data_IF_224184739442
#
_entry.id   IF_224184739442
#
_cell.length_a   1.000
_cell.length_b   1.000
_cell.length_c   1.000
_cell.angle_alpha   90.00
_cell.angle_beta   90.00
_cell.angle_gamma   90.00
#
_symmetry.space_group_name_H-M   'P 1'
#
loop_
_entity.id
_entity.type
_entity.pdbx_description
1 polymer ?
#
# COMPACT_ATOMS: atom_id res chain seq x y z
N UNK A 1 11.73 19.94 14.08
CA UNK A 1 10.66 18.60 14.38
C UNK A 1 11.47 17.65 13.96
N UNK A 2 11.47 16.69 15.15
CA UNK A 2 12.26 15.38 14.88
C UNK A 2 11.46 14.56 13.81
N UNK A 3 12.28 13.48 13.38
CA UNK A 3 11.80 12.43 12.01
C UNK A 3 11.09 11.09 12.46
N UNK A 4 10.19 11.34 12.38
CA UNK A 4 9.14 9.91 12.38
C UNK A 4 8.67 9.14 11.36
N UNK A 5 7.71 8.72 11.48
CA UNK A 5 7.45 7.58 10.47
C UNK A 5 5.91 8.53 9.90
N UNK A 6 5.07 9.66 10.49
CA UNK A 6 4.19 10.36 10.45
C UNK A 6 5.14 11.23 9.17
N UNK A 7 5.69 12.24 9.68
CA UNK A 7 6.78 13.04 9.25
C UNK A 7 7.67 12.51 7.79
N UNK A 8 7.46 11.28 7.53
CA UNK A 8 8.50 10.06 6.52
C UNK A 8 7.13 10.20 5.78
N UNK A 9 6.13 9.42 5.85
CA UNK A 9 4.67 9.40 5.11
C UNK A 9 4.08 10.93 4.44
N UNK A 10 4.24 12.26 5.32
CA UNK A 10 4.06 13.33 4.64
C UNK A 10 5.25 13.76 3.66
N UNK A 11 6.45 13.86 4.01
CA UNK A 11 7.37 13.91 3.06
C UNK A 11 7.51 13.48 1.92
N UNK A 12 7.43 11.96 1.80
CA UNK A 12 6.78 10.95 0.87
C UNK A 12 6.07 11.72 -0.21
N UNK A 13 5.02 12.35 0.28
CA UNK A 13 3.23 12.64 -0.46
C UNK A 13 3.83 13.86 -1.03
N UNK A 14 4.88 14.75 -0.72
CA UNK A 14 5.16 15.56 -1.06
C UNK A 14 6.18 15.69 -2.38
N UNK A 15 6.78 15.26 -2.27
CA UNK A 15 7.71 13.95 -3.01
C UNK A 15 7.40 13.31 -4.37
N UNK A 16 6.33 12.65 -4.43
CA UNK A 16 5.36 11.34 -4.92
C UNK A 16 4.33 12.99 -6.27
N UNK A 17 3.96 13.60 -6.03
CA UNK A 17 3.32 14.66 -6.49
C UNK A 17 3.90 14.86 -7.49
N UNK A 18 3.20 14.78 -9.10
CA UNK A 18 4.06 14.61 -10.38
C UNK A 18 5.13 14.02 -10.76
N UNK A 19 5.54 12.64 -9.61
CA UNK A 19 6.62 12.31 -9.82
C UNK A 19 6.36 11.45 -11.17
N UNK A 20 5.58 10.60 -11.25
CA UNK A 20 5.55 9.77 -11.93
C UNK A 20 5.96 10.30 -13.71
N UNK A 21 5.69 11.38 -14.13
CA UNK A 21 5.68 12.31 -15.31
C UNK A 21 7.28 12.86 -14.87
N UNK A 22 7.57 12.76 -13.87
CA UNK A 22 9.22 13.68 -13.93
C UNK A 22 10.07 11.91 -14.43
N UNK A 23 9.70 10.97 -13.58
CA UNK A 23 10.13 9.90 -13.97
C UNK A 23 9.96 9.19 -15.34
N UNK A 24 9.05 9.04 -16.16
CA UNK A 24 8.84 9.04 -17.57
C UNK A 24 9.89 10.20 -18.37
N UNK A 25 9.40 11.56 -18.06
CA UNK A 25 10.55 12.17 -18.71
C UNK A 25 12.09 11.88 -19.11
N UNK A 26 12.39 11.75 -18.08
CA UNK A 26 13.89 11.60 -17.54
C UNK A 26 14.54 9.54 -18.06
N UNK A 27 13.33 8.87 -18.71
CA UNK A 27 13.52 7.93 -19.00
C UNK A 27 13.88 6.71 -18.49
N UNK A 28 13.42 6.69 -16.95
CA UNK A 28 13.76 6.17 -15.85
C UNK A 28 13.58 4.41 -15.90
N UNK A 29 14.86 4.05 -15.82
CA UNK A 29 15.12 2.45 -16.22
C UNK A 29 14.47 1.68 -15.57
N UNK A 30 13.94 1.95 -13.93
CA UNK A 30 13.00 1.32 -13.31
C UNK A 30 12.31 2.39 -12.33
N UNK A 31 11.49 1.85 -12.67
CA UNK A 31 10.02 2.28 -11.48
C UNK A 31 10.35 2.23 -9.94
N UNK A 32 10.51 0.56 -9.91
CA UNK A 32 10.44 0.10 -8.85
C UNK A 32 11.87 1.29 -8.00
N UNK A 33 13.43 1.43 -8.93
CA UNK A 33 14.30 1.95 -8.10
C UNK A 33 14.33 3.25 -8.01
N UNK A 34 13.19 4.24 -8.84
CA UNK A 34 12.56 5.38 -8.89
C UNK A 34 11.87 5.89 -7.40
N UNK A 35 10.63 4.62 -7.19
CA UNK A 35 10.12 4.81 -6.31
C UNK A 35 10.82 4.58 -4.86
N UNK A 36 11.54 3.61 -5.18
CA UNK A 36 12.08 3.00 -3.62
C UNK A 36 13.26 4.56 -3.16
N UNK A 37 13.72 5.13 -4.45
CA UNK A 37 14.85 6.44 -3.98
C UNK A 37 13.83 7.83 -3.41
N UNK A 38 12.33 7.68 -4.33
CA UNK A 38 11.53 9.03 -3.59
C UNK A 38 11.05 8.15 -2.16
N UNK A 39 11.09 7.04 -1.56
CA UNK A 39 10.75 6.20 -0.44
C UNK A 39 11.75 6.89 0.37
N UNK A 40 13.32 6.13 0.57
CA UNK A 40 14.11 6.44 0.95
C UNK A 40 14.72 8.24 1.05
N UNK A 41 14.75 8.79 0.11
CA UNK A 41 14.93 10.26 0.48
C UNK A 41 14.94 11.14 1.48
N UNK A 42 13.57 10.83 1.97
CA UNK A 42 13.69 11.67 3.27
C UNK A 42 14.09 11.68 4.64
N UNK A 43 15.19 10.09 4.39
CA UNK A 43 15.83 9.50 5.17
C UNK A 43 17.01 10.33 5.37
N UNK A 44 17.09 9.56 4.14
CA UNK A 44 19.12 10.72 3.28
C UNK A 44 18.85 12.21 4.16
N UNK A 45 18.37 12.79 3.91
CA UNK A 45 17.56 14.45 4.42
C UNK A 45 17.96 14.73 5.60
N UNK A 46 17.55 13.39 6.46
CA UNK A 46 17.42 13.87 7.96
C UNK A 46 18.44 13.08 8.29
N UNK A 47 19.34 12.67 7.77
CA UNK A 47 20.59 12.18 8.11
C UNK A 47 21.65 12.90 7.82
N UNK A 48 21.52 13.75 6.98
CA UNK A 48 22.22 15.00 6.51
C UNK A 48 22.56 15.76 7.27
N UNK A 49 20.79 16.27 7.82
CA UNK A 49 20.53 17.25 8.81
C UNK A 49 20.89 16.60 10.57
N UNK A 50 21.44 15.55 10.66
CA UNK A 50 22.28 14.99 11.49
C UNK A 50 21.21 14.49 12.52
N UNK A 51 20.21 14.20 12.03
CA UNK A 51 19.11 13.18 12.94
C UNK A 51 19.29 11.38 12.66
N UNK A 52 20.45 11.17 12.70
CA UNK A 52 20.60 9.60 12.49
C UNK A 52 20.31 8.42 13.22
N UNK A 53 20.26 8.97 14.47
CA UNK A 53 19.14 8.36 15.58
C UNK A 53 17.77 7.87 15.21
N UNK A 54 16.90 9.28 14.42
CA UNK A 54 15.57 9.14 14.23
C UNK A 54 15.65 8.18 13.32
N UNK A 55 16.19 8.90 12.22
CA UNK A 55 16.84 7.98 10.73
C UNK A 55 16.31 6.10 11.15
N UNK A 56 17.93 5.97 12.28
CA UNK A 56 17.86 4.11 12.73
C UNK A 56 16.36 4.11 13.01
N UNK A 57 16.10 4.65 14.26
CA UNK A 57 14.51 4.47 14.89
C UNK A 57 12.95 4.37 13.56
N UNK A 58 13.23 5.04 12.93
CA UNK A 58 12.48 5.31 11.60
C UNK A 58 12.58 3.68 10.80
N UNK A 59 13.70 3.30 10.17
CA UNK A 59 13.83 2.30 9.98
C UNK A 59 14.09 1.14 10.99
N UNK A 60 14.40 1.26 12.04
CA UNK A 60 13.83 -0.01 12.80
C UNK A 60 12.00 -0.51 12.93
N UNK A 61 11.37 0.48 12.79
CA UNK A 61 10.01 0.71 12.52
C UNK A 61 9.17 0.07 11.34
N UNK A 62 10.01 0.70 10.48
CA UNK A 62 9.53 0.28 9.03
C UNK A 62 10.34 -0.71 8.30
N UNK A 63 11.05 -1.96 8.73
CA UNK A 63 11.92 -2.93 8.37
C UNK A 63 12.63 -3.17 9.35
N UNK A 64 12.15 -4.52 10.15
CA UNK A 64 12.84 -4.79 11.53
C UNK A 64 13.19 -5.97 10.63
N UNK A 65 14.79 -5.73 10.59
CA UNK A 65 15.81 -6.86 9.77
C UNK A 65 17.06 -6.66 9.62
N UNK A 66 18.01 -7.68 8.77
CA UNK A 66 19.34 -7.49 8.06
C UNK A 66 19.47 -6.02 6.99
N UNK A 67 18.06 -6.49 6.23
CA UNK A 67 18.32 -5.37 5.20
C UNK A 67 18.02 -4.09 6.26
N UNK A 68 17.44 -3.53 7.18
CA UNK A 68 17.25 -2.52 7.03
C UNK A 68 18.67 -1.70 7.29
N UNK A 69 19.84 -3.00 8.39
CA UNK A 69 20.83 -2.68 8.73
C UNK A 69 21.84 -1.89 7.31
N UNK A 70 21.37 -2.67 6.21
CA UNK A 70 21.99 -2.15 5.22
C UNK A 70 21.96 -0.80 4.23
N UNK A 71 20.50 -0.61 4.89
CA UNK A 71 19.71 0.88 4.43
C UNK A 71 20.34 1.57 5.42
N UNK A 72 20.58 1.43 6.10
CA UNK A 72 21.43 2.44 7.36
C UNK A 72 22.52 2.61 6.83
N UNK A 73 23.42 1.65 6.76
CA UNK A 73 24.89 1.63 6.79
C UNK A 73 25.11 2.45 5.06
N UNK A 74 24.16 2.54 4.42
CA UNK A 74 24.66 2.92 3.10
C UNK A 74 23.92 5.00 3.40
N UNK A 75 22.63 4.74 4.11
CA UNK A 75 22.58 6.37 4.54
C UNK A 75 23.52 7.29 5.23
N UNK A 76 24.41 6.30 5.90
CA UNK A 76 25.71 6.70 7.21
C UNK A 76 26.91 7.12 5.95
N UNK A 77 27.34 6.04 4.69
CA UNK A 77 28.10 6.73 4.14
C UNK A 77 27.72 7.93 3.36
N UNK A 78 26.33 7.80 3.01
CA UNK A 78 25.98 8.88 2.15
C UNK A 78 25.85 10.04 3.08
N UNK A 79 25.82 10.57 4.18
CA UNK A 79 25.52 11.90 4.97
C UNK A 79 27.29 11.92 5.12
N UNK A 80 28.51 10.83 4.93
CA UNK A 80 29.49 11.01 5.79
C UNK A 80 30.51 11.34 4.54
N UNK A 81 30.21 11.37 3.48
CA UNK A 81 30.11 12.17 2.28
C UNK A 81 30.47 13.56 1.47
N UNK A 82 31.11 14.11 1.16
CA UNK A 82 31.67 15.78 0.87
C UNK A 82 30.86 16.07 -0.11
N UNK A 83 30.77 15.13 -1.10
CA UNK A 83 30.19 15.87 -2.37
C UNK A 83 28.45 15.51 -2.15
N UNK A 84 27.79 16.71 -3.34
CA UNK A 84 26.57 16.27 -2.66
C UNK A 84 25.92 15.25 -3.43
N UNK A 85 25.07 14.66 -2.44
CA UNK A 85 24.37 13.82 -3.12
C UNK A 85 22.82 13.94 -3.72
N UNK A 86 22.16 12.97 -4.79
CA UNK A 86 20.84 13.58 -5.01
C UNK A 86 20.00 12.31 -5.17
N UNK A 87 18.68 12.18 -5.24
CA UNK A 87 17.62 10.84 -5.72
C UNK A 87 17.83 10.32 -6.36
N UNK A 88 18.79 10.82 -7.86
CA UNK A 88 19.39 9.94 -8.50
C UNK A 88 20.20 9.20 -8.02
N UNK A 89 21.01 9.08 -7.47
CA UNK A 89 22.32 8.62 -6.54
C UNK A 89 21.71 7.37 -6.06
N UNK A 90 20.81 7.37 -5.33
CA UNK A 90 19.76 6.94 -4.10
C UNK A 90 18.68 5.91 -5.04
N UNK A 91 18.61 6.00 -6.37
CA UNK A 91 18.28 5.06 -6.99
C UNK A 91 18.86 4.48 -8.26
N UNK A 92 20.32 4.75 -8.27
CA UNK A 92 21.26 4.38 -8.98
C UNK A 92 21.69 3.15 -7.92
N UNK A 93 22.36 3.74 -6.55
CA UNK A 93 22.37 2.29 -5.55
C UNK A 93 21.18 1.37 -5.56
N UNK A 94 19.56 1.52 -5.20
CA UNK A 94 19.06 0.68 -5.43
C UNK A 94 18.62 0.08 -6.49
N UNK A 95 19.10 -0.06 -7.87
CA UNK A 95 19.29 -0.45 -9.39
C UNK A 95 20.51 -1.23 -9.20
N UNK A 96 21.69 -1.22 -8.82
CA UNK A 96 22.94 -1.76 -8.86
C UNK A 96 22.49 -3.02 -7.85
N UNK A 97 21.77 -2.83 -6.45
CA UNK A 97 21.81 -3.62 -5.68
C UNK A 97 20.64 -4.68 -5.98
N UNK A 98 19.59 -3.90 -6.19
CA UNK A 98 18.28 -4.75 -5.30
C UNK A 98 18.36 -5.94 -6.30
N UNK A 99 18.98 -6.44 -7.32
CA UNK A 99 18.90 -7.58 -8.23
C UNK A 99 19.99 -8.71 -7.61
N UNK A 100 20.90 -8.41 -6.65
CA UNK A 100 22.02 -8.92 -6.26
C UNK A 100 21.88 -9.36 -4.81
N UNK A 101 21.12 -8.05 -3.83
CA UNK A 101 21.15 -8.31 -2.71
C UNK A 101 19.53 -8.41 -2.04
N UNK A 102 19.20 -10.04 -1.66
CA UNK A 102 17.80 -10.27 -1.47
C UNK A 102 17.23 -9.27 -0.06
N UNK A 103 18.16 -9.11 0.97
CA UNK A 103 17.82 -8.98 2.23
C UNK A 103 17.46 -7.33 1.38
N UNK A 104 17.99 -7.04 0.85
CA UNK A 104 17.95 -5.07 0.82
C UNK A 104 16.24 -5.40 -0.30
N UNK A 105 16.39 -6.34 -0.99
CA UNK A 105 14.88 -5.95 -1.52
C UNK A 105 13.95 -6.34 -0.36
N UNK A 106 14.20 -7.02 -0.03
CA UNK A 106 12.97 -7.75 1.06
C UNK A 106 12.63 -6.09 1.86
N UNK A 107 13.78 -5.29 2.53
CA UNK A 107 13.66 -4.14 3.52
C UNK A 107 12.94 -2.98 2.48
N UNK A 108 13.39 -2.80 1.31
CA UNK A 108 12.98 -2.30 0.35
C UNK A 108 10.90 -2.23 0.31
N UNK A 109 10.86 -3.65 0.04
CA UNK A 109 9.36 -4.09 -0.10
C UNK A 109 8.92 -3.66 1.11
N UNK A 110 9.04 -3.80 2.64
CA UNK A 110 9.00 -3.43 3.70
C UNK A 110 7.83 -1.78 3.63
N UNK A 111 9.02 -1.19 3.33
CA UNK A 111 9.21 0.35 2.95
C UNK A 111 8.32 0.39 2.49
N UNK A 112 8.22 0.01 0.88
CA UNK A 112 7.33 0.64 0.08
C UNK A 112 5.64 0.43 0.35
N UNK A 113 5.32 -1.01 1.06
CA UNK A 113 4.03 -1.49 1.45
C UNK A 113 3.79 -0.53 2.76
N UNK A 114 4.50 -0.49 3.93
CA UNK A 114 4.37 0.66 5.13
C UNK A 114 3.96 1.70 5.08
N UNK A 115 4.98 2.61 3.87
CA UNK A 115 4.61 3.83 3.60
C UNK A 115 3.20 3.92 2.41
N UNK A 116 2.94 2.78 1.59
CA UNK A 116 1.93 2.87 0.73
C UNK A 116 2.30 3.38 -0.39
N UNK A 117 3.42 3.54 -1.05
CA UNK A 117 3.94 4.17 -1.58
C UNK A 117 3.05 3.91 -3.00
N UNK A 118 2.87 3.01 -3.61
CA UNK A 118 2.28 2.37 -4.88
C UNK A 118 0.79 3.24 -5.02
N UNK A 119 -0.01 2.69 -3.97
CA UNK A 119 -1.39 3.35 -3.60
C UNK A 119 -1.31 4.66 -3.65
N UNK A 120 -0.23 5.41 -3.14
CA UNK A 120 -0.37 6.49 -3.43
C UNK A 120 0.02 7.58 -4.71
N UNK A 121 0.98 7.00 -5.03
CA UNK A 121 1.25 7.47 -6.73
C UNK A 121 0.24 7.17 -7.26
N UNK A 122 -0.68 6.29 -7.37
CA UNK A 122 -1.92 5.46 -8.24
C UNK A 122 -3.38 6.28 -8.23
N UNK A 123 -3.21 6.70 -6.48
CA UNK A 123 -4.23 8.32 -6.74
C UNK A 123 -4.61 9.28 -7.22
N UNK A 124 -2.90 9.65 -7.42
CA UNK A 124 -2.94 11.33 -7.93
C UNK A 124 -2.56 11.18 -9.89
N UNK A 125 -2.72 9.63 -9.87
CA UNK A 125 -2.84 9.70 -11.83
C UNK A 125 -4.16 9.61 -12.71
N UNK A 126 -3.95 10.12 -13.58
CA UNK A 126 -5.31 10.01 -14.62
C UNK A 126 -5.38 8.32 -15.06
N UNK A 127 -6.99 7.91 -15.10
CA UNK A 127 -6.69 6.40 -15.86
C UNK A 127 -5.59 5.73 -16.82
N UNK A 128 -5.60 6.55 -17.88
CA UNK A 128 -4.14 5.78 -18.63
C UNK A 128 -2.91 6.16 -17.94
N UNK A 129 -2.48 6.93 -17.64
CA UNK A 129 -1.29 7.24 -16.53
C UNK A 129 -1.04 6.26 -15.38
N UNK A 130 -2.33 5.86 -14.80
CA UNK A 130 -1.67 4.76 -14.14
C UNK A 130 -1.93 3.49 -14.33
N UNK A 131 -2.53 3.36 -15.78
CA UNK A 131 -2.14 1.81 -16.37
C UNK A 131 -0.55 1.75 -16.88
N UNK A 132 -0.22 2.56 -17.29
CA UNK A 132 1.10 2.78 -17.58
C UNK A 132 2.17 2.71 -16.68
N UNK A 133 2.14 3.13 -15.37
CA UNK A 133 2.45 3.03 -13.85
C UNK A 133 2.25 1.83 -13.81
N UNK A 134 1.70 0.92 -13.17
CA UNK A 134 1.08 -0.41 -12.99
C UNK A 134 1.82 -1.53 -13.90
N UNK A 135 2.06 -0.83 -15.39
CA UNK A 135 2.48 -2.39 -16.32
C UNK A 135 3.68 -2.33 -16.17
N UNK A 136 4.66 -0.81 -15.83
CA UNK A 136 5.90 -0.30 -16.09
C UNK A 136 6.29 -1.10 -14.12
N UNK A 137 5.55 -1.16 -13.32
CA UNK A 137 5.97 -1.55 -11.69
C UNK A 137 5.97 -2.93 -11.72
N UNK A 138 4.77 -3.71 -12.50
CA UNK A 138 4.54 -4.98 -12.76
C UNK A 138 6.10 -5.46 -13.39
N UNK A 139 6.36 -5.20 -14.17
CA UNK A 139 7.61 -5.19 -15.11
C UNK A 139 8.89 -5.71 -14.70
N UNK A 140 8.93 -4.45 -13.78
CA UNK A 140 10.12 -4.18 -12.51
C UNK A 140 10.19 -5.50 -11.86
N UNK A 141 8.57 -5.63 -10.98
CA UNK A 141 9.05 -6.60 -9.90
C UNK A 141 9.08 -7.86 -10.90
N UNK A 142 8.61 -8.16 -11.70
CA UNK A 142 8.40 -9.55 -12.64
C UNK A 142 10.07 -9.87 -12.44
N UNK A 143 10.69 -9.01 -12.92
CA UNK A 143 12.27 -9.20 -13.14
C UNK A 143 12.96 -9.38 -12.19
N UNK A 144 12.47 -8.57 -10.78
CA UNK A 144 13.00 -8.58 -9.31
C UNK A 144 12.47 -9.79 -8.61
N UNK A 145 11.37 -10.82 -9.57
CA UNK A 145 11.08 -11.86 -8.81
C UNK A 145 10.35 -11.64 -7.79
N UNK A 146 9.95 -10.61 -7.47
CA UNK A 146 8.98 -9.84 -5.63
C UNK A 146 7.77 -9.80 -6.18
N UNK A 147 7.14 -9.84 -7.66
CA UNK A 147 5.59 -9.70 -8.08
C UNK A 147 4.72 -9.90 -7.17
N UNK A 148 5.31 -11.08 -6.70
CA UNK A 148 3.70 -12.03 -5.93
C UNK A 148 3.44 -11.05 -4.64
N UNK A 149 4.56 -10.63 -3.73
CA UNK A 149 4.50 -9.20 -2.76
C UNK A 149 3.80 -8.56 -2.63
N UNK A 150 3.81 -7.68 -4.30
CA UNK A 150 2.53 -6.51 -4.63
C UNK A 150 1.48 -6.80 -5.52
N UNK A 151 1.83 -8.11 -5.97
CA UNK A 151 0.17 -8.18 -6.45
C UNK A 151 -0.79 -8.99 -5.63
N UNK A 152 -1.86 -8.48 -5.34
CA UNK A 152 -3.20 -9.07 -4.74
C UNK A 152 -3.83 -10.30 -5.42
N UNK A 153 -3.19 -11.66 -4.66
CA UNK A 153 -3.49 -12.52 -5.11
C UNK A 153 -4.93 -13.22 -4.42
N UNK A 154 -5.78 -13.90 -5.21
CA UNK A 154 -7.27 -14.49 -5.01
C UNK A 154 -6.66 -15.79 -4.41
N UNK A 155 -6.76 -16.55 -3.03
CA UNK A 155 -6.74 -17.75 -3.23
C UNK A 155 -8.47 -18.41 -2.84
N UNK A 156 -8.63 -19.69 -3.24
CA UNK A 156 -9.91 -20.01 -3.23
C UNK A 156 -11.02 -19.58 -3.41
N UNK A 157 -12.30 -19.53 -2.70
CA UNK A 157 -13.64 -19.02 -3.36
C UNK A 157 -13.26 -17.47 -3.12
N UNK A 158 -12.32 -16.29 -3.20
CA UNK A 158 -12.03 -15.17 -2.50
C UNK A 158 -11.94 -14.37 -3.83
N UNK A 159 -12.40 -13.08 -3.83
CA UNK A 159 -12.35 -12.02 -4.69
C UNK A 159 -11.48 -10.82 -4.37
N UNK A 160 -11.11 -10.14 -5.45
CA UNK A 160 -10.03 -9.12 -5.58
C UNK A 160 -11.00 -7.77 -5.96
N UNK A 161 -11.21 -6.45 -5.32
CA UNK A 161 -11.58 -5.50 -6.21
C UNK A 161 -10.12 -4.85 -5.71
N UNK A 162 -9.87 -3.83 -6.30
CA UNK A 162 -8.53 -2.89 -6.46
C UNK A 162 -8.91 -1.71 -7.60
N UNK A 163 -8.70 -0.80 -6.87
CA UNK A 163 -9.15 0.53 -7.57
C UNK A 163 -10.53 1.32 -7.24
N UNK A 164 -10.83 2.35 -7.96
CA UNK A 164 -11.99 3.47 -7.74
C UNK A 164 -13.10 2.63 -7.87
N UNK A 165 -14.54 2.22 -7.20
CA UNK A 165 -15.86 1.97 -7.68
C UNK A 165 -15.31 0.77 -7.99
N UNK A 166 -14.37 -0.35 -7.40
CA UNK A 166 -14.30 -1.60 -7.29
C UNK A 166 -15.13 -2.41 -6.85
N UNK A 167 -15.62 -3.40 -7.38
CA UNK A 167 -16.50 -4.49 -6.51
C UNK A 167 -16.60 -5.87 -6.90
N UNK A 168 -16.22 -6.84 -6.08
CA UNK A 168 -15.39 -7.95 -6.20
C UNK A 168 -17.00 -8.63 -5.35
N UNK A 169 -16.68 -10.14 -5.74
CA UNK A 169 -17.69 -10.77 -5.20
C UNK A 169 -16.61 -12.53 -5.47
N UNK A 170 -16.79 -13.03 -4.38
CA UNK A 170 -15.83 -13.74 -4.36
C UNK A 170 -17.24 -15.54 -4.72
N UNK A 171 -17.05 -16.57 -4.69
CA UNK A 171 -17.70 -17.43 -5.10
C UNK A 171 -19.16 -18.27 -3.92
N UNK A 172 -20.42 -18.12 -4.68
CA UNK A 172 -21.54 -17.32 -4.16
C UNK A 172 -21.82 -16.09 -3.44
N UNK A 173 -20.57 -15.23 -3.53
CA UNK A 173 -21.43 -13.78 -3.26
C UNK A 173 -21.92 -13.52 -4.29
N UNK A 174 -22.57 -12.04 -4.35
CA UNK A 174 -23.34 -10.78 -4.80
C UNK A 174 -22.98 -9.84 -4.49
N UNK A 175 -22.35 -9.13 -5.70
CA UNK A 175 -21.86 -7.45 -5.37
C UNK A 175 -23.56 -7.07 -6.09
N UNK A 176 -24.04 -6.34 -5.85
CA UNK A 176 -24.57 -5.31 -5.74
C UNK A 176 -24.49 -3.54 -5.85
N UNK A 177 -24.40 -3.35 -7.10
CA UNK A 177 -23.89 -1.53 -6.90
C UNK A 177 -25.06 -0.61 -6.65
N UNK A 178 -25.96 -1.18 -6.29
CA UNK A 178 -27.58 -0.14 -6.81
C UNK A 178 -28.57 -0.94 -5.91
N UNK A 179 -30.03 -0.31 -5.81
CA UNK A 179 -31.11 -1.02 -5.24
C UNK A 179 -31.57 -2.21 -6.12
N UNK A 180 -31.70 -3.51 -5.46
CA UNK A 180 -31.81 -4.93 -5.59
C UNK A 180 -33.40 -5.37 -5.72
N UNK A 181 -34.34 -4.10 -4.87
CA UNK A 181 -35.93 -4.42 -4.89
C UNK A 181 -36.21 -5.09 -6.37
N UNK A 182 -37.44 -6.42 -6.04
CA UNK A 182 -38.02 -7.27 -7.12
C UNK A 182 -36.53 -8.31 -7.55
N UNK A 183 -35.65 -8.27 -7.09
CA UNK A 183 -34.43 -9.05 -7.32
C UNK A 183 -34.37 -10.24 -6.46
N UNK A 184 -34.20 -11.37 -7.54
CA UNK A 184 -33.95 -12.72 -6.95
C UNK A 184 -32.12 -13.01 -6.54
N UNK A 185 -32.28 -12.93 -5.40
CA UNK A 185 -30.72 -13.91 -5.02
C UNK A 185 -30.56 -14.99 -4.63
N UNK A 186 -29.82 -15.81 -5.23
CA UNK A 186 -29.84 -17.28 -4.87
C UNK A 186 -28.65 -17.88 -4.05
N UNK A 187 -28.81 -18.07 -2.68
CA UNK A 187 -27.67 -17.86 -1.38
C UNK A 187 -27.53 -19.19 -1.16
N UNK A 188 -26.40 -19.96 -1.09
CA UNK A 188 -26.64 -20.99 -0.23
C UNK A 188 -27.28 -20.65 0.93
N UNK A 189 -26.67 -22.79 1.72
CA UNK A 189 -27.22 -22.84 3.15
C UNK A 189 -27.42 -22.76 3.92
N UNK A 190 -26.57 -21.17 4.15
CA UNK A 190 -26.69 -19.85 5.64
C UNK A 190 -27.14 -18.97 5.28
N UNK A 191 -28.48 -18.50 5.46
CA UNK A 191 -28.57 -16.63 4.78
C UNK A 191 -29.35 -16.53 6.62
N UNK A 192 -28.82 -15.78 7.01
CA UNK A 192 -29.24 -14.99 8.55
C UNK A 192 -29.71 -13.72 7.50
N UNK A 193 -31.08 -13.52 7.42
CA UNK A 193 -32.43 -12.36 7.07
C UNK A 193 -32.27 -11.51 7.82
N UNK A 194 -31.56 -10.09 8.26
CA UNK A 194 -31.64 -9.33 9.03
C UNK A 194 -32.77 -8.41 8.36
N UNK A 195 -33.94 -9.16 8.34
CA UNK A 195 -35.82 -8.58 7.95
C UNK A 195 -35.99 -7.29 8.96
N UNK A 196 -35.53 -5.96 8.39
CA UNK A 196 -36.05 -4.88 8.28
C UNK A 196 -36.03 -3.93 9.70
N UNK A 197 -35.17 -3.15 9.56
CA UNK A 197 -35.14 -2.32 11.00
C UNK A 197 -35.90 -2.15 10.85
N UNK A 198 -37.12 -1.45 11.83
CA UNK A 198 -38.46 -0.45 11.98
C UNK A 198 -37.68 0.43 11.60
N UNK A 199 -38.84 1.23 10.70
CA UNK A 199 -38.39 2.98 10.21
C UNK A 199 -38.72 3.76 11.37
N UNK A 200 -37.01 4.05 11.44
CA UNK A 200 -36.69 5.23 12.73
C UNK A 200 -35.57 4.22 13.84
N UNK A 201 -35.39 3.01 13.70
CA UNK A 201 -34.19 2.55 14.10
C UNK A 201 -32.74 3.27 13.95
N UNK A 202 -32.20 3.64 14.80
CA UNK A 202 -31.09 4.85 15.08
C UNK A 202 -30.00 4.27 15.68
N UNK A 203 -29.77 3.43 16.82
CA UNK A 203 -29.22 3.40 17.30
C UNK A 203 -28.76 1.50 17.72
N UNK A 204 -27.54 1.09 18.00
CA UNK A 204 -26.98 -0.33 18.04
C UNK A 204 -28.01 -1.33 18.94
N UNK A 205 -28.24 -0.26 20.18
CA UNK A 205 -29.05 -0.68 21.29
C UNK A 205 -30.15 -1.13 21.02
N UNK A 206 -30.84 -0.68 19.97
CA UNK A 206 -32.18 -0.65 19.25
C UNK A 206 -32.68 -1.86 18.61
N UNK A 207 -30.96 -1.97 17.41
CA UNK A 207 -30.94 -3.30 16.90
C UNK A 207 -30.88 -4.82 17.46
N UNK A 208 -29.93 -4.34 18.62
CA UNK A 208 -29.90 -5.40 19.24
C UNK A 208 -30.78 -5.60 20.24
N UNK A 209 -31.51 -4.73 20.61
CA UNK A 209 -33.17 -5.28 21.36
C UNK A 209 -33.85 -5.84 20.38
N UNK A 210 -34.28 -5.27 19.25
CA UNK A 210 -35.11 -5.94 18.09
C UNK A 210 -34.87 -7.48 17.78
N UNK A 211 -33.80 -7.66 17.60
CA UNK A 211 -32.92 -8.78 16.91
C UNK A 211 -33.08 -9.90 18.40
N UNK A 212 -33.23 -9.67 19.77
CA UNK A 212 -33.74 -10.44 20.91
C UNK A 212 -34.98 -10.49 20.75
N UNK A 213 -36.43 -9.66 20.80
CA UNK A 213 -37.12 -9.96 20.38
C UNK A 213 -37.90 -10.94 19.60
N UNK A 214 -36.87 -10.70 18.19
CA UNK A 214 -37.15 -11.60 17.26
C UNK A 214 -36.55 -12.82 17.00
N UNK A 215 -35.67 -13.26 17.56
CA UNK A 215 -34.83 -15.07 18.09
C UNK A 215 -35.96 -15.51 19.25
N UNK A 216 -36.92 -14.71 20.23
CA UNK A 216 -37.34 -15.29 21.07
C UNK A 216 -39.05 -15.66 20.39
N UNK A 217 -39.20 -15.05 19.09
CA UNK A 217 -40.69 -15.29 18.52
C UNK A 217 -39.96 -16.76 17.59
N UNK A 218 -39.02 -16.99 17.58
CA UNK A 218 -38.88 -18.08 16.60
C UNK A 218 -38.59 -18.96 17.63
N UNK A 219 -38.00 -19.15 18.55
CA UNK A 219 -38.41 -20.28 19.31
C UNK A 219 -39.55 -20.99 19.92
N UNK A 220 -40.85 -20.80 19.30
CA UNK A 220 -42.30 -20.89 19.57
C UNK A 220 -42.82 -21.32 18.22
N UNK A 221 -42.14 -21.69 17.81
CA UNK A 221 -43.00 -22.48 16.01
C UNK A 221 -42.60 -23.78 16.38
#
# INVERSE_FOLDING_TARGET
>A
MTFDLDHWKERLRERLDGWWRRAERAGATSVYAGLTAAALWPLVEAAQKGEMIQVILALGAVSGGVGANLIAEQIQRWKDRTDRIGEEDVAAWVEERVGREGNLRNALDDILERLEVVAAVGAGLGADERRAFEDALRTDLERLGNLARFQATVCGSGAIAQGDRSVAAGAGGVAAGRDIRESVVTTGDVFEVISRLRPGTRSKDQIDKQLREERESWGTR
#
